data_IF_494261448973
#
_entry.id   IF_494261448973
#
_cell.length_a   1.000
_cell.length_b   1.000
_cell.length_c   1.000
_cell.angle_alpha   90.00
_cell.angle_beta   90.00
_cell.angle_gamma   90.00
#
_symmetry.space_group_name_H-M   'P 1'
#
loop_
_entity.id
_entity.type
_entity.pdbx_description
1 polymer ?
#
# COMPACT_ATOMS: atom_id res chain seq x y z
N UNK A 1 11.92 -13.50 -71.65
CA UNK A 1 12.51 -14.87 -70.48
C UNK A 1 14.10 -13.98 -70.00
N UNK A 2 13.26 -14.30 -68.66
CA UNK A 2 13.94 -13.99 -67.14
C UNK A 2 13.62 -12.81 -66.55
N UNK A 3 12.61 -12.90 -66.08
CA UNK A 3 11.64 -12.01 -65.08
C UNK A 3 11.51 -13.30 -64.02
N UNK A 4 11.45 -12.92 -62.30
CA UNK A 4 10.59 -13.30 -61.77
C UNK A 4 11.65 -14.69 -61.31
N UNK A 5 12.56 -14.86 -60.23
CA UNK A 5 12.94 -15.81 -58.84
C UNK A 5 14.32 -15.44 -58.53
N UNK A 6 13.61 -14.70 -58.04
CA UNK A 6 14.73 -14.68 -56.50
C UNK A 6 14.49 -13.89 -55.44
N UNK A 7 12.74 -14.13 -55.14
CA UNK A 7 12.43 -13.26 -53.58
C UNK A 7 11.46 -14.37 -53.07
N UNK A 8 11.92 -15.88 -52.95
CA UNK A 8 11.58 -16.73 -52.82
C UNK A 8 12.42 -18.27 -51.82
N UNK A 9 12.76 -17.52 -50.70
CA UNK A 9 13.99 -18.46 -50.33
C UNK A 9 14.53 -17.82 -48.59
N UNK A 10 13.52 -16.82 -47.98
CA UNK A 10 14.01 -16.33 -46.46
C UNK A 10 12.48 -16.70 -45.88
N UNK A 11 11.66 -17.31 -46.47
CA UNK A 11 10.48 -18.15 -44.90
C UNK A 11 10.66 -19.51 -44.69
N UNK A 12 11.95 -20.01 -44.19
CA UNK A 12 11.72 -20.92 -43.54
C UNK A 12 13.12 -21.20 -41.98
N UNK A 13 12.56 -20.77 -41.25
CA UNK A 13 13.02 -20.67 -39.57
C UNK A 13 12.75 -19.89 -38.67
N UNK A 14 11.42 -19.37 -38.42
CA UNK A 14 11.14 -18.53 -37.19
C UNK A 14 10.55 -19.43 -36.44
N UNK A 15 10.51 -20.72 -35.90
CA UNK A 15 9.92 -21.53 -35.15
C UNK A 15 9.81 -20.79 -33.79
N UNK A 16 8.74 -20.04 -33.24
CA UNK A 16 8.76 -19.28 -32.29
C UNK A 16 8.39 -19.94 -31.06
N UNK A 17 9.13 -19.73 -29.96
CA UNK A 17 8.87 -20.90 -28.90
C UNK A 17 7.69 -20.84 -28.19
N UNK A 18 7.17 -21.81 -27.85
CA UNK A 18 5.76 -21.74 -27.49
C UNK A 18 6.05 -21.47 -25.94
N UNK A 19 5.55 -20.57 -25.71
CA UNK A 19 5.21 -20.06 -24.21
C UNK A 19 4.87 -21.67 -23.59
N UNK A 20 5.17 -22.26 -22.88
CA UNK A 20 4.68 -23.07 -21.97
C UNK A 20 3.48 -22.40 -21.08
N UNK A 21 2.27 -22.23 -21.38
CA UNK A 21 1.10 -22.07 -20.61
C UNK A 21 1.27 -23.13 -19.21
N UNK A 22 1.60 -23.50 -18.83
CA UNK A 22 2.12 -24.16 -18.03
C UNK A 22 2.96 -23.52 -16.88
N UNK A 23 3.41 -22.57 -17.03
CA UNK A 23 4.80 -21.83 -16.39
C UNK A 23 4.11 -20.26 -15.78
N UNK A 24 2.92 -20.00 -16.33
CA UNK A 24 1.98 -18.84 -16.64
C UNK A 24 1.22 -19.52 -15.38
N UNK A 25 0.64 -20.69 -15.53
CA UNK A 25 -0.16 -21.32 -14.14
C UNK A 25 0.19 -21.32 -12.96
N UNK A 26 1.84 -21.47 -13.33
CA UNK A 26 2.81 -21.57 -11.76
C UNK A 26 2.76 -20.36 -11.09
N UNK A 27 2.99 -19.49 -12.01
CA UNK A 27 2.70 -17.80 -11.51
C UNK A 27 1.81 -17.49 -10.77
N UNK A 28 0.51 -18.14 -10.91
CA UNK A 28 -0.69 -18.12 -10.61
C UNK A 28 -0.66 -18.56 -8.83
N UNK A 29 -0.44 -19.93 -9.41
CA UNK A 29 -0.46 -21.01 -8.03
C UNK A 29 0.47 -20.15 -6.42
N UNK A 30 1.38 -19.44 -6.91
CA UNK A 30 2.39 -19.13 -5.99
C UNK A 30 1.45 -18.57 -5.06
N UNK A 31 0.60 -17.25 -5.26
CA UNK A 31 -0.66 -16.48 -5.12
C UNK A 31 -1.19 -17.43 -3.51
N UNK A 32 -1.10 -19.10 -3.59
CA UNK A 32 -2.26 -19.87 -2.94
C UNK A 32 -1.58 -20.32 -1.80
N UNK A 33 0.05 -20.22 -1.38
CA UNK A 33 0.71 -20.83 -0.59
C UNK A 33 1.61 -20.30 0.18
N UNK A 34 1.65 -20.06 1.65
CA UNK A 34 2.10 -19.73 2.37
C UNK A 34 1.65 -18.44 3.55
N UNK A 35 0.94 -18.70 4.13
CA UNK A 35 0.40 -18.01 5.87
C UNK A 35 1.50 -17.64 6.61
N UNK A 36 2.48 -16.52 6.04
CA UNK A 36 3.06 -15.61 6.33
C UNK A 36 2.90 -14.51 7.19
N UNK A 37 2.78 -13.77 7.87
CA UNK A 37 2.51 -12.62 8.50
C UNK A 37 3.23 -12.06 7.73
N UNK A 38 1.90 -10.46 7.48
CA UNK A 38 2.62 -9.21 6.45
C UNK A 38 3.65 -8.65 7.26
N UNK A 39 4.56 -9.00 8.26
CA UNK A 39 5.75 -8.76 9.15
C UNK A 39 6.75 -9.37 8.63
N UNK A 40 6.99 -10.19 8.18
CA UNK A 40 7.73 -11.48 7.75
C UNK A 40 7.87 -11.28 5.97
N UNK A 41 6.91 -10.22 5.42
CA UNK A 41 6.96 -10.07 3.98
C UNK A 41 7.74 -8.66 3.34
N UNK A 42 8.37 -8.02 4.94
CA UNK A 42 9.15 -6.70 4.48
C UNK A 42 10.32 -6.50 5.32
N UNK A 43 11.11 -6.06 4.52
CA UNK A 43 12.54 -6.41 4.80
C UNK A 43 12.68 -5.45 6.69
N UNK A 44 13.74 -5.48 7.09
CA UNK A 44 14.17 -4.83 8.16
C UNK A 44 13.96 -3.14 8.60
N UNK A 45 14.72 -2.92 7.21
CA UNK A 45 14.64 -1.69 6.94
C UNK A 45 13.64 -0.98 6.48
N UNK A 46 12.51 -1.73 5.92
CA UNK A 46 11.22 -1.23 5.53
C UNK A 46 10.39 -1.05 6.86
N UNK A 47 10.06 -1.89 8.15
CA UNK A 47 9.92 -1.96 9.42
C UNK A 47 10.60 -0.92 9.90
N UNK A 48 11.86 -0.41 9.87
CA UNK A 48 12.18 0.31 10.70
C UNK A 48 11.72 1.71 10.42
N UNK A 49 11.38 1.53 8.68
CA UNK A 49 11.01 2.94 8.41
C UNK A 49 9.67 3.09 8.70
N UNK A 50 8.56 2.42 8.54
CA UNK A 50 7.15 2.32 9.39
C UNK A 50 7.22 2.42 10.38
N UNK A 51 7.92 1.81 11.54
CA UNK A 51 7.98 2.10 13.11
C UNK A 51 7.41 3.93 13.55
N UNK A 52 7.88 5.37 13.21
CA UNK A 52 7.64 5.84 13.35
C UNK A 52 6.51 6.39 13.39
N UNK A 53 6.01 5.78 11.75
CA UNK A 53 4.51 6.28 11.02
C UNK A 53 3.63 5.51 12.15
N UNK A 54 3.92 4.63 12.34
CA UNK A 54 2.65 3.47 13.27
C UNK A 54 2.42 4.00 14.46
N UNK A 55 3.79 4.66 15.31
CA UNK A 55 3.70 4.95 16.34
C UNK A 55 2.96 6.56 16.07
N UNK A 56 3.32 7.46 15.72
CA UNK A 56 2.08 8.38 15.28
C UNK A 56 0.71 8.27 15.11
N UNK A 57 0.23 7.49 14.22
CA UNK A 57 -1.41 6.86 14.34
C UNK A 57 -1.37 6.23 15.83
N UNK A 58 -0.14 5.54 16.31
CA UNK A 58 -1.19 5.05 17.73
C UNK A 58 -1.15 6.17 18.57
N UNK A 59 -0.26 7.16 19.14
CA UNK A 59 -0.32 7.98 19.46
C UNK A 59 -1.48 8.78 19.26
N UNK A 60 -2.04 9.71 18.13
CA UNK A 60 -2.78 10.15 18.12
C UNK A 60 -4.60 9.94 18.47
N UNK A 61 -4.45 8.46 19.10
CA UNK A 61 -5.58 8.43 19.89
C UNK A 61 -5.54 9.21 21.29
N UNK A 62 -4.58 10.24 21.39
CA UNK A 62 -4.17 10.35 22.84
C UNK A 62 -5.57 11.40 23.10
N UNK A 63 -6.45 11.02 24.52
CA UNK A 63 -7.18 11.80 25.33
C UNK A 63 -8.44 11.14 25.83
N UNK A 64 -8.98 10.63 24.86
CA UNK A 64 -10.84 10.07 25.59
C UNK A 64 -10.98 8.74 24.81
N UNK A 65 -10.02 7.72 23.94
CA UNK A 65 -10.95 6.89 23.62
C UNK A 65 -10.32 5.16 23.84
N UNK A 66 -10.51 4.74 24.44
CA UNK A 66 -10.05 3.29 25.33
C UNK A 66 -10.60 2.42 24.05
N UNK A 67 -9.89 2.48 22.62
CA UNK A 67 -10.03 1.69 21.23
C UNK A 67 -8.92 0.70 21.26
N UNK A 68 -8.04 0.14 22.30
CA UNK A 68 -6.83 -0.36 22.28
C UNK A 68 -6.84 -0.96 23.98
N UNK A 69 -7.38 -0.88 24.91
CA UNK A 69 -7.39 -0.84 25.95
C UNK A 69 -8.27 -2.37 26.31
N UNK A 70 -6.84 -3.06 26.86
CA UNK A 70 -6.76 -4.35 27.14
C UNK A 70 -8.16 -4.65 28.11
N UNK A 71 -8.44 -3.40 28.84
CA UNK A 71 -9.49 -3.43 30.09
C UNK A 71 -11.06 -3.28 29.94
N UNK A 72 -11.06 -2.45 28.16
CA UNK A 72 -12.38 -3.04 27.35
C UNK A 72 -12.62 -3.96 27.31
N UNK A 73 -12.58 -5.32 27.87
CA UNK A 73 -13.01 -6.00 27.56
C UNK A 73 -13.63 -6.69 28.98
N UNK A 74 -14.34 -5.73 29.46
CA UNK A 74 -14.85 -5.75 30.87
C UNK A 74 -15.50 -4.36 31.26
N UNK A 75 -17.00 -4.22 30.75
CA UNK A 75 -17.64 -3.25 31.62
C UNK A 75 -18.14 -2.59 30.06
N UNK A 76 -19.24 -2.06 30.13
CA UNK A 76 -20.18 -1.75 29.43
C UNK A 76 -20.25 0.09 29.82
N UNK A 77 -19.79 0.83 28.60
CA UNK A 77 -20.38 2.63 28.80
C UNK A 77 -18.93 2.97 27.59
N UNK A 78 -19.37 3.65 26.73
CA UNK A 78 -20.47 4.66 26.52
C UNK A 78 -19.81 4.89 24.74
N UNK A 79 -21.30 5.26 24.08
CA UNK A 79 -21.44 5.86 22.54
C UNK A 79 -21.68 6.80 22.69
N UNK A 80 -20.63 8.26 23.25
CA UNK A 80 -20.93 9.28 22.45
C UNK A 80 -19.73 9.99 21.88
N UNK A 81 -20.44 10.69 20.41
CA UNK A 81 -20.09 12.24 19.87
C UNK A 81 -18.53 12.46 20.01
N UNK A 82 -18.08 12.48 18.67
CA UNK A 82 -17.17 13.05 18.61
C UNK A 82 -16.96 13.94 17.41
N UNK A 83 -17.64 15.12 18.18
CA UNK A 83 -17.22 16.53 17.06
C UNK A 83 -16.26 17.37 17.60
N UNK A 84 -16.08 18.20 16.66
CA UNK A 84 -14.67 18.88 16.21
C UNK A 84 -14.19 19.37 16.97
N UNK A 85 -12.39 19.02 17.34
CA UNK A 85 -11.61 20.14 17.30
C UNK A 85 -10.33 19.43 17.57
N UNK A 86 -9.31 19.07 16.50
CA UNK A 86 -8.02 19.58 16.17
C UNK A 86 -7.16 19.11 15.09
N UNK A 87 -6.56 20.59 14.44
CA UNK A 87 -5.79 20.24 13.30
C UNK A 87 -4.76 19.54 13.71
N UNK A 88 -4.34 18.17 13.33
CA UNK A 88 -2.91 17.59 13.19
C UNK A 88 -2.90 16.12 13.95
N UNK A 89 -3.22 15.21 13.89
CA UNK A 89 -2.63 13.88 14.29
C UNK A 89 -2.71 13.16 13.30
N UNK A 90 -2.92 12.65 12.14
CA UNK A 90 -2.62 11.85 10.61
C UNK A 90 -1.42 11.65 10.32
N UNK A 91 -1.21 10.01 9.82
CA UNK A 91 -0.10 9.76 9.28
C UNK A 91 -0.25 10.21 7.26
N UNK A 92 0.59 10.65 6.85
CA UNK A 92 0.40 11.47 5.41
C UNK A 92 1.65 10.38 5.03
N UNK A 93 0.82 9.68 3.80
CA UNK A 93 1.65 8.60 2.45
C UNK A 93 1.78 9.33 1.49
N UNK A 94 2.79 9.30 0.74
CA UNK A 94 3.01 9.78 -0.36
C UNK A 94 3.57 8.77 -1.46
N UNK A 95 2.78 8.60 -2.65
CA UNK A 95 3.26 7.93 -3.57
C UNK A 95 4.02 8.48 -4.91
N UNK A 96 5.31 8.15 -5.08
CA UNK A 96 5.95 8.84 -5.88
C UNK A 96 6.55 7.79 -7.10
N UNK A 97 6.36 8.53 -8.26
CA UNK A 97 7.01 7.84 -9.80
C UNK A 97 7.94 9.46 -10.43
N UNK A 98 7.70 9.34 -11.58
CA UNK A 98 9.16 10.24 -12.00
C UNK A 98 7.98 11.42 -12.51
N UNK A 99 6.62 11.44 -13.38
CA UNK A 99 5.86 12.32 -13.88
C UNK A 99 4.88 12.68 -13.24
N UNK A 100 4.67 11.39 -11.89
CA UNK A 100 3.27 11.63 -11.37
C UNK A 100 1.86 12.13 -12.79
N UNK A 101 2.01 11.15 -13.04
CA UNK A 101 0.36 11.15 -14.29
C UNK A 101 0.02 9.20 -14.77
N UNK A 102 0.91 8.40 -14.15
CA UNK A 102 0.46 7.37 -14.53
C UNK A 102 0.75 6.20 -12.81
N UNK A 103 1.74 5.91 -12.68
CA UNK A 103 1.41 4.79 -11.68
C UNK A 103 1.64 5.58 -10.35
N UNK A 104 1.69 7.17 -9.81
CA UNK A 104 1.84 7.08 -8.69
C UNK A 104 0.05 7.79 -8.46
N UNK A 105 -0.55 8.56 -8.88
CA UNK A 105 -1.95 8.85 -8.91
C UNK A 105 -3.01 7.74 -8.84
N UNK A 106 -2.53 6.72 -9.89
CA UNK A 106 -3.13 5.48 -9.63
C UNK A 106 -2.91 4.56 -8.24
N UNK A 107 -1.02 4.60 -7.90
CA UNK A 107 -1.60 4.08 -6.68
C UNK A 107 -1.97 4.90 -5.13
N UNK A 108 -2.35 6.18 -5.64
CA UNK A 108 -2.54 7.03 -4.43
C UNK A 108 -4.71 6.64 -4.55
N UNK A 109 -5.21 6.40 -5.81
CA UNK A 109 -6.46 6.14 -5.72
C UNK A 109 -7.13 4.45 -5.20
N UNK A 110 -5.94 4.00 -5.91
CA UNK A 110 -5.84 2.31 -5.14
C UNK A 110 -5.96 2.53 -3.15
N UNK A 111 -4.86 3.05 -2.82
CA UNK A 111 -4.97 3.29 -1.58
C UNK A 111 -6.20 3.43 -0.78
N UNK A 112 -6.71 4.98 -1.26
CA UNK A 112 -7.94 5.60 -1.02
C UNK A 112 -9.00 4.48 -1.31
N UNK A 113 -8.91 3.95 -2.13
CA UNK A 113 -10.21 3.27 -2.33
C UNK A 113 -10.19 1.60 -1.52
N UNK A 114 -9.07 1.04 -1.18
CA UNK A 114 -9.03 -0.30 -0.07
C UNK A 114 -9.65 0.29 1.20
N UNK A 115 -8.77 1.67 1.44
CA UNK A 115 -8.95 2.08 2.64
C UNK A 115 -10.65 2.31 3.11
N UNK A 116 -11.36 2.88 2.25
CA UNK A 116 -12.71 3.26 2.12
C UNK A 116 -13.52 1.52 2.44
N UNK A 117 -13.11 0.78 1.32
CA UNK A 117 -14.13 -0.42 0.96
C UNK A 117 -13.66 -2.14 1.22
N UNK A 118 -12.29 -2.15 1.78
CA UNK A 118 -11.73 -3.21 2.26
C UNK A 118 -11.01 -3.22 3.54
N UNK A 119 -10.77 -2.41 3.80
CA UNK A 119 -10.15 -2.28 5.16
C UNK A 119 -10.08 -2.92 6.42
N UNK A 120 -11.75 -3.13 6.67
CA UNK A 120 -11.84 -4.15 7.87
C UNK A 120 -11.26 -5.26 7.09
N UNK A 121 -11.81 -5.98 6.12
CA UNK A 121 -11.15 -7.70 5.27
C UNK A 121 -9.65 -7.44 5.70
N UNK A 122 -8.92 -6.27 5.32
CA UNK A 122 -7.65 -6.22 5.35
C UNK A 122 -7.32 -6.61 6.92
N UNK A 123 -7.56 -5.92 7.74
CA UNK A 123 -7.81 -5.67 9.40
C UNK A 123 -7.60 -7.41 9.67
N UNK A 124 -8.81 -7.80 9.19
CA UNK A 124 -9.64 -9.11 9.73
C UNK A 124 -8.28 -9.63 9.65
N UNK A 125 -7.46 -10.06 8.55
CA UNK A 125 -6.44 -11.04 8.22
C UNK A 125 -5.40 -10.96 8.83
N UNK A 126 -5.03 -9.70 9.17
CA UNK A 126 -4.33 -9.34 10.17
C UNK A 126 -4.27 -10.13 11.58
N UNK A 127 -5.60 -9.68 12.13
CA UNK A 127 -5.83 -10.34 13.66
C UNK A 127 -6.00 -11.96 13.65
N UNK A 128 -6.32 -12.39 12.44
CA UNK A 128 -6.41 -13.93 12.55
C UNK A 128 -5.13 -14.14 11.82
N UNK A 129 -4.23 -14.15 11.14
CA UNK A 129 -2.71 -14.86 11.32
C UNK A 129 -2.04 -14.49 12.19
N UNK A 130 -2.37 -13.08 13.69
CA UNK A 130 -1.85 -13.43 14.34
C UNK A 130 -2.51 -14.02 15.43
N UNK A 131 -3.60 -14.59 15.79
CA UNK A 131 -3.93 -15.61 16.37
C UNK A 131 -3.78 -16.91 16.15
N UNK A 132 -3.47 -16.84 15.05
CA UNK A 132 -3.04 -18.69 14.43
C UNK A 132 -1.78 -19.26 15.36
N UNK A 133 -0.71 -18.04 15.71
CA UNK A 133 0.67 -18.20 15.94
C UNK A 133 0.35 -18.21 17.81
N UNK A 134 -0.72 -17.65 18.41
CA UNK A 134 -1.09 -18.25 19.88
C UNK A 134 -1.78 -19.37 19.88
N UNK A 135 -1.57 -20.25 20.07
CA UNK A 135 -2.52 -21.66 20.67
C UNK A 135 -3.10 -21.26 21.76
N UNK A 136 -4.44 -21.67 22.10
CA UNK A 136 -5.15 -21.69 22.68
C UNK A 136 -5.94 -20.19 23.37
N UNK A 137 -7.34 -19.78 22.63
CA UNK A 137 -8.15 -19.42 23.51
C UNK A 137 -9.63 -19.15 23.09
N UNK A 138 -10.79 -19.39 23.75
CA UNK A 138 -12.01 -19.96 23.44
C UNK A 138 -13.01 -19.38 22.92
N UNK A 139 -13.87 -19.70 22.33
CA UNK A 139 -15.34 -18.92 21.30
C UNK A 139 -15.61 -18.16 21.94
N UNK A 140 -15.15 -17.68 23.63
CA UNK A 140 -16.39 -16.03 23.72
C UNK A 140 -15.08 -14.77 22.74
N UNK A 141 -14.45 -15.35 21.78
CA UNK A 141 -13.36 -14.70 21.20
C UNK A 141 -14.05 -13.83 19.92
N UNK A 142 -14.98 -14.64 19.26
CA UNK A 142 -15.53 -14.04 18.17
C UNK A 142 -16.04 -12.73 17.67
N UNK A 143 -16.98 -12.46 18.92
CA UNK A 143 -17.48 -11.14 18.68
C UNK A 143 -16.71 -10.01 19.38
N UNK A 144 -15.94 -10.42 20.12
CA UNK A 144 -15.19 -9.41 20.29
C UNK A 144 -13.80 -9.09 19.26
N UNK A 145 -13.09 -9.91 18.62
CA UNK A 145 -12.65 -9.96 16.89
C UNK A 145 -13.11 -9.15 16.22
N UNK A 146 -14.36 -9.22 16.01
CA UNK A 146 -15.17 -8.57 14.72
C UNK A 146 -15.16 -6.98 15.21
N UNK A 147 -15.60 -6.66 16.80
CA UNK A 147 -15.64 -5.22 17.33
C UNK A 147 -14.13 -4.43 16.94
N UNK A 148 -13.06 -5.52 17.60
CA UNK A 148 -11.37 -4.95 17.25
C UNK A 148 -11.41 -4.50 16.14
N UNK A 149 -11.67 -5.30 15.34
CA UNK A 149 -11.53 -5.36 13.29
C UNK A 149 -11.63 -4.21 13.11
N UNK A 150 -13.59 -3.66 13.32
CA UNK A 150 -14.23 -2.68 12.64
C UNK A 150 -13.70 -1.36 13.56
N UNK A 151 -13.15 -1.69 14.89
CA UNK A 151 -12.73 -0.03 15.56
C UNK A 151 -11.63 -0.05 14.92
N UNK A 152 -10.26 -1.01 14.95
CA UNK A 152 -8.64 -0.43 14.37
C UNK A 152 -9.35 -0.20 12.90
N UNK A 153 -9.78 -0.92 11.74
CA UNK A 153 -10.48 -0.29 10.61
C UNK A 153 -10.94 0.78 10.74
N UNK A 154 -11.31 1.47 11.05
CA UNK A 154 -12.25 3.25 11.08
C UNK A 154 -11.50 4.14 11.73
N UNK A 155 -10.61 3.54 12.81
CA UNK A 155 -9.22 4.38 13.40
C UNK A 155 -8.41 4.51 12.27
N UNK A 156 -7.68 3.40 11.37
CA UNK A 156 -7.19 3.89 10.63
C UNK A 156 -7.26 4.61 9.11
N UNK A 157 -9.15 4.35 8.93
CA UNK A 157 -9.70 4.97 8.48
C UNK A 157 -9.59 6.39 8.47
N UNK A 158 -9.32 7.04 9.71
CA UNK A 158 -9.56 8.08 10.28
C UNK A 158 -8.09 9.06 10.01
N UNK A 159 -7.10 8.15 9.90
CA UNK A 159 -5.66 8.54 10.36
C UNK A 159 -5.17 8.42 8.93
N UNK A 160 -5.27 7.56 8.26
CA UNK A 160 -4.33 7.56 7.22
C UNK A 160 -4.96 8.66 5.82
N UNK A 161 -3.50 9.17 5.54
CA UNK A 161 -3.90 10.16 4.68
C UNK A 161 -2.96 9.61 3.35
N UNK A 162 -3.51 10.10 2.05
CA UNK A 162 -2.85 9.52 0.97
C UNK A 162 -2.88 10.65 -0.34
N UNK A 163 -1.72 10.84 -0.73
CA UNK A 163 -1.06 11.87 -1.96
C UNK A 163 -0.21 10.88 -2.92
N UNK A 164 0.04 11.74 -3.72
CA UNK A 164 1.10 11.41 -4.99
C UNK A 164 1.95 12.65 -5.81
N UNK A 165 3.03 12.11 -5.75
CA UNK A 165 3.84 13.58 -6.14
C UNK A 165 4.73 12.80 -7.47
N UNK A 166 5.72 13.61 -8.03
CA UNK A 166 6.51 13.20 -9.04
C UNK A 166 8.08 13.76 -8.73
N UNK A 167 9.07 13.39 -9.10
CA UNK A 167 10.40 13.58 -9.16
C UNK A 167 10.88 14.70 -9.86
N UNK A 168 10.36 14.64 -10.94
CA UNK A 168 11.04 15.59 -12.22
C UNK A 168 10.61 16.87 -12.27
N UNK A 169 9.28 16.83 -12.20
CA UNK A 169 8.38 18.34 -12.39
C UNK A 169 7.70 18.15 -13.91
N UNK A 170 8.25 17.25 -15.04
CA UNK A 170 8.02 17.73 -16.40
C UNK A 170 6.36 17.80 -16.65
N UNK A 171 5.86 17.23 -15.42
CA UNK A 171 4.51 17.27 -15.88
C UNK A 171 3.22 18.10 -15.04
N UNK A 172 4.32 19.35 -14.02
CA UNK A 172 3.50 19.94 -13.05
C UNK A 172 2.33 20.50 -13.33
N UNK A 173 0.82 20.23 -13.02
CA UNK A 173 -0.58 20.60 -13.32
C UNK A 173 -1.09 19.93 -13.99
N UNK A 174 -0.22 18.67 -15.04
CA UNK A 174 -1.11 18.05 -16.05
C UNK A 174 -1.75 17.41 -15.46
N UNK A 175 -3.11 16.97 -16.25
CA UNK A 175 -4.04 15.95 -15.83
C UNK A 175 -3.30 14.86 -15.85
N UNK A 176 -3.83 13.48 -15.39
CA UNK A 176 -3.46 12.24 -14.75
C UNK A 176 -4.01 11.20 -16.36
N UNK A 177 -3.05 10.83 -17.24
CA UNK A 177 -2.81 9.79 -18.07
C UNK A 177 -4.23 8.85 -19.07
N UNK A 178 -4.92 9.09 -19.31
CA UNK A 178 -5.99 8.50 -19.87
C UNK A 178 -5.87 7.06 -19.57
N UNK A 179 -4.96 6.58 -19.81
CA UNK A 179 -4.67 5.01 -19.52
C UNK A 179 -4.93 4.68 -18.25
N UNK A 180 -4.57 5.38 -17.33
CA UNK A 180 -3.94 5.73 -15.76
C UNK A 180 -5.90 5.22 -15.52
N UNK A 181 -6.28 6.54 -15.64
CA UNK A 181 -7.86 6.87 -15.48
C UNK A 181 -8.62 5.86 -15.85
N UNK A 182 -8.60 5.24 -17.05
CA UNK A 182 -8.97 4.48 -17.75
C UNK A 182 -9.09 2.85 -16.64
N UNK A 183 -7.91 2.76 -16.72
CA UNK A 183 -7.72 1.39 -15.36
C UNK A 183 -8.28 1.45 -14.01
N UNK A 184 -8.03 2.82 -14.01
CA UNK A 184 -8.60 2.97 -12.33
C UNK A 184 -10.34 2.98 -12.64
N UNK A 185 -10.81 2.95 -13.60
CA UNK A 185 -12.61 3.16 -13.96
C UNK A 185 -12.42 1.80 -13.50
N UNK A 186 -12.11 1.05 -14.36
CA UNK A 186 -12.67 -0.41 -14.72
C UNK A 186 -12.63 -1.38 -13.06
N UNK A 187 -11.82 -1.00 -12.25
CA UNK A 187 -11.78 -0.89 -10.73
C UNK A 187 -12.81 -0.25 -9.74
N UNK A 188 -13.69 1.09 -10.29
CA UNK A 188 -14.71 1.53 -9.50
C UNK A 188 -13.90 3.04 -8.77
N UNK A 189 -12.56 3.29 -9.19
CA UNK A 189 -11.51 4.36 -8.66
C UNK A 189 -11.84 5.53 -9.72
N UNK A 190 -12.46 6.48 -9.42
CA UNK A 190 -11.91 7.53 -10.03
C UNK A 190 -10.93 8.88 -9.48
N UNK A 191 -9.44 8.69 -10.65
CA UNK A 191 -8.46 9.62 -10.15
C UNK A 191 -8.79 10.65 -11.31
N UNK A 192 -10.13 10.78 -11.99
CA UNK A 192 -9.98 12.18 -13.61
C UNK A 192 -9.42 13.56 -12.97
N UNK A 193 -9.81 13.71 -11.47
CA UNK A 193 -9.41 15.14 -11.04
C UNK A 193 -8.22 15.15 -10.33
N UNK A 194 -7.15 14.49 -10.43
CA UNK A 194 -6.10 14.51 -9.83
C UNK A 194 -4.93 15.17 -10.54
N UNK A 195 -4.34 16.06 -10.56
CA UNK A 195 -3.10 16.57 -11.38
C UNK A 195 -2.41 16.26 -10.63
N UNK A 196 -0.69 15.83 -11.64
CA UNK A 196 0.50 16.05 -11.28
C UNK A 196 1.33 17.21 -10.48
N UNK A 197 1.91 16.92 -9.37
CA UNK A 197 2.54 17.90 -8.68
C UNK A 197 4.14 17.12 -8.68
N UNK A 198 4.92 18.24 -8.58
CA UNK A 198 6.38 17.75 -8.27
C UNK A 198 6.60 17.55 -6.34
N UNK A 199 7.61 16.56 -6.49
CA UNK A 199 7.85 16.78 -5.03
C UNK A 199 8.39 18.03 -4.57
N UNK A 200 8.56 18.54 -3.23
CA UNK A 200 9.10 19.83 -3.12
C UNK A 200 9.55 19.57 -1.57
N UNK A 201 10.48 19.92 -1.23
CA UNK A 201 11.05 19.16 -0.04
C UNK A 201 10.55 20.78 1.24
N UNK A 202 9.51 21.83 0.67
CA UNK A 202 8.69 22.45 1.56
C UNK A 202 7.61 21.89 1.64
N UNK A 203 6.33 21.53 0.47
CA UNK A 203 5.11 21.64 0.38
C UNK A 203 4.84 20.39 0.85
N UNK A 204 6.13 19.61 1.15
CA UNK A 204 5.74 17.74 1.68
C UNK A 204 6.50 17.23 2.65
N UNK A 205 6.77 18.55 3.62
CA UNK A 205 7.41 18.49 4.94
C UNK A 205 7.10 17.59 6.32
N UNK A 206 5.68 17.17 5.66
CA UNK A 206 4.79 16.54 6.71
C UNK A 206 4.42 15.85 6.23
N UNK A 207 4.99 15.02 5.46
CA UNK A 207 4.75 13.45 4.60
C UNK A 207 5.59 12.39 5.31
N UNK A 208 5.22 11.86 6.50
CA UNK A 208 5.50 10.43 7.07
C UNK A 208 6.30 9.62 6.31
N UNK A 209 5.77 8.98 5.12
CA UNK A 209 6.02 8.04 4.58
C UNK A 209 5.93 8.38 2.82
N UNK A 210 7.31 8.14 2.32
CA UNK A 210 7.04 7.66 1.01
C UNK A 210 7.54 6.58 0.12
N UNK A 211 6.42 5.88 -0.70
CA UNK A 211 6.18 5.33 -1.20
C UNK A 211 7.14 5.38 -3.16
N UNK A 212 8.13 4.84 -2.85
CA UNK A 212 8.62 5.05 -4.32
C UNK A 212 8.14 4.16 -5.39
N UNK A 213 8.29 3.76 -6.57
CA UNK A 213 7.48 3.50 -7.40
C UNK A 213 8.99 2.03 -8.07
N UNK A 214 10.38 3.25 -7.82
CA UNK A 214 11.46 2.71 -8.69
C UNK A 214 12.41 3.04 -7.74
N UNK A 215 13.68 2.50 -8.33
CA UNK A 215 14.72 2.51 -7.21
C UNK A 215 15.40 3.94 -7.77
N UNK A 216 15.05 4.67 -8.99
CA UNK A 216 15.06 6.02 -9.82
C UNK A 216 14.31 7.15 -8.56
N UNK A 217 13.08 6.60 -8.55
CA UNK A 217 12.60 7.68 -7.35
C UNK A 217 12.91 7.52 -6.56
N UNK A 218 13.14 6.54 -5.72
CA UNK A 218 13.76 6.18 -4.75
C UNK A 218 15.15 7.02 -4.00
N UNK A 219 16.06 6.78 -5.14
CA UNK A 219 17.38 7.79 -5.20
C UNK A 219 16.81 9.18 -5.44
N UNK A 220 16.13 9.84 -6.04
CA UNK A 220 15.83 11.07 -6.01
C UNK A 220 15.18 11.48 -4.47
N UNK A 221 14.19 10.81 -4.11
CA UNK A 221 14.05 11.14 -2.49
C UNK A 221 14.92 11.33 -1.61
N UNK A 222 16.08 10.25 -1.47
CA UNK A 222 17.14 10.73 -0.92
C UNK A 222 18.18 11.64 -0.96
N UNK A 223 18.10 12.06 -2.54
CA UNK A 223 18.84 13.41 -2.65
C UNK A 223 18.00 14.54 -2.29
N UNK A 224 16.55 14.39 -2.17
CA UNK A 224 16.04 15.64 -1.38
C UNK A 224 15.74 15.84 0.03
N UNK A 225 16.59 14.69 0.40
CA UNK A 225 16.52 14.59 2.14
C UNK A 225 15.62 13.59 2.75
N UNK A 226 14.82 12.95 1.88
CA UNK A 226 13.87 12.27 2.54
C UNK A 226 13.94 10.58 2.72
N UNK A 227 15.23 10.87 2.77
CA UNK A 227 15.91 9.27 2.73
C UNK A 227 15.49 8.35 4.19
N UNK A 228 15.11 9.21 5.20
CA UNK A 228 14.92 8.31 6.21
C UNK A 228 13.43 7.70 6.16
N UNK A 229 12.36 8.48 5.46
CA UNK A 229 11.39 8.35 5.48
C UNK A 229 10.65 7.55 3.97
N UNK A 230 11.48 7.09 3.27
CA UNK A 230 11.65 6.54 1.62
C UNK A 230 11.98 5.06 1.82
N UNK A 231 10.47 4.45 1.20
CA UNK A 231 10.62 3.28 0.71
C UNK A 231 10.67 2.41 -0.60
N UNK A 232 10.65 1.74 -1.07
CA UNK A 232 10.01 1.16 -2.41
C UNK A 232 8.96 0.11 -2.72
N UNK A 233 8.18 0.44 -2.65
CA UNK A 233 6.28 -0.16 -2.94
C UNK A 233 6.82 -1.96 -2.84
N UNK A 234 7.99 -2.13 -3.82
CA UNK A 234 8.44 -3.45 -3.96
C UNK A 234 8.99 -4.20 -3.04
N UNK A 235 8.83 -3.33 -1.77
CA UNK A 235 8.93 -3.85 -0.17
C UNK A 235 8.30 -4.71 0.12
N UNK A 236 7.03 -4.56 -0.13
CA UNK A 236 5.37 -4.41 0.63
C UNK A 236 5.29 -6.20 -0.20
N UNK A 237 5.59 -7.23 -0.14
CA UNK A 237 5.54 -8.39 -0.81
C UNK A 237 5.83 -8.76 -2.64
N UNK A 238 6.36 -7.86 -2.71
CA UNK A 238 7.26 -7.84 -4.16
C UNK A 238 8.10 -8.65 -4.03
N UNK A 239 8.83 -8.76 -3.29
CA UNK A 239 10.17 -8.84 -3.21
C UNK A 239 11.76 -8.53 -3.63
N UNK A 240 10.54 -6.77 -3.32
CA UNK A 240 12.05 -5.53 -3.87
C UNK A 240 11.44 -5.40 -5.45
N UNK A 241 10.49 -6.26 -6.04
CA UNK A 241 10.28 -5.91 -7.44
C UNK A 241 10.25 -4.29 -7.54
N UNK A 242 10.34 -3.68 -9.13
CA UNK A 242 10.59 -2.34 -9.21
C UNK A 242 8.94 -2.31 -9.77
N UNK A 243 8.07 -1.50 -9.90
CA UNK A 243 6.80 -0.98 -10.61
C UNK A 243 7.31 -0.23 -11.65
N UNK A 244 7.00 -1.04 -13.08
CA UNK A 244 7.73 -0.63 -14.40
C UNK A 244 6.71 0.16 -14.96
N UNK A 245 7.57 0.77 -15.56
CA UNK A 245 6.51 2.11 -16.43
C UNK A 245 5.38 1.77 -17.72
N UNK A 246 4.39 2.06 -17.02
CA UNK A 246 3.27 1.56 -17.95
C UNK A 246 2.82 2.19 -19.79
N UNK A 247 3.85 2.94 -19.62
CA UNK A 247 3.50 4.09 -20.99
C UNK A 247 4.10 3.26 -22.07
N UNK A 248 5.02 2.16 -22.24
CA UNK A 248 5.64 1.25 -23.69
C UNK A 248 4.81 -0.24 -23.58
N UNK A 249 3.53 -0.36 -22.31
CA UNK A 249 3.23 -1.36 -22.40
C UNK A 249 1.83 -1.93 -22.64
N UNK A 250 1.58 -0.65 -23.68
CA UNK A 250 -0.37 -0.80 -24.04
C UNK A 250 -1.39 -0.65 -23.28
N UNK A 251 -2.48 -1.34 -23.32
CA UNK A 251 -3.39 -1.57 -22.46
C UNK A 251 -2.89 -2.50 -20.80
N UNK A 252 -2.35 -3.09 -21.52
CA UNK A 252 -1.78 -4.91 -21.15
C UNK A 252 -0.83 -4.24 -19.89
N UNK A 253 -0.05 -3.13 -20.31
CA UNK A 253 1.19 -2.71 -19.12
C UNK A 253 0.19 -2.11 -17.98
N UNK A 254 -0.78 -1.37 -18.29
CA UNK A 254 -1.87 -0.64 -17.32
C UNK A 254 -2.16 -1.72 -16.16
N UNK A 255 -2.84 -2.61 -16.51
CA UNK A 255 -3.61 -4.28 -15.77
C UNK A 255 -2.81 -4.51 -14.82
N UNK A 256 -1.19 -4.78 -15.52
CA UNK A 256 -0.53 -5.41 -14.75
C UNK A 256 0.36 -4.57 -13.31
N UNK A 257 0.23 -3.39 -13.94
CA UNK A 257 0.86 -2.20 -12.68
C UNK A 257 -0.36 -2.23 -12.18
N UNK A 258 -1.56 -1.84 -12.02
CA UNK A 258 -2.22 -2.09 -11.33
C UNK A 258 -2.82 -2.92 -10.08
N UNK A 259 -2.48 -4.11 -10.88
CA UNK A 259 -2.33 -5.57 -9.87
C UNK A 259 -0.79 -5.45 -8.83
N UNK A 260 0.24 -5.24 -9.63
CA UNK A 260 1.21 -5.07 -8.73
C UNK A 260 1.27 -3.82 -7.59
N UNK A 261 0.50 -2.87 -7.59
CA UNK A 261 0.02 -1.45 -6.90
C UNK A 261 -0.70 -1.82 -6.00
N UNK A 262 -1.65 -2.60 -6.17
CA UNK A 262 -2.79 -3.33 -4.93
C UNK A 262 -2.04 -3.90 -4.38
N UNK A 263 -1.68 -5.43 -4.44
CA UNK A 263 -1.18 -6.03 -4.06
C UNK A 263 0.13 -5.36 -3.06
N UNK A 264 1.15 -4.63 -3.70
CA UNK A 264 1.66 -4.06 -2.49
C UNK A 264 1.00 -3.02 -1.74
N UNK A 265 -0.18 -2.40 -1.99
CA UNK A 265 -0.89 -1.59 -0.97
C UNK A 265 -1.45 -2.34 -0.09
N UNK A 266 -1.86 -3.21 -0.03
CA UNK A 266 -2.44 -4.00 0.80
C UNK A 266 -1.71 -4.68 1.68
N UNK A 267 -0.35 -5.04 1.06
CA UNK A 267 0.39 -5.68 2.36
C UNK A 267 1.03 -4.50 2.63
N UNK A 268 1.42 -3.58 2.39
CA UNK A 268 1.84 -2.08 2.98
C UNK A 268 0.48 -1.55 4.05
N UNK A 269 -0.71 -1.88 3.98
CA UNK A 269 -1.71 -1.58 4.85
C UNK A 269 -2.06 -2.41 6.23
N UNK A 270 -1.66 -3.93 5.80
CA UNK A 270 -1.63 -4.90 6.74
C UNK A 270 -0.15 -4.73 7.41
N UNK A 271 0.83 -4.26 7.20
CA UNK A 271 2.25 -4.07 7.98
C UNK A 271 1.85 -2.95 8.91
N UNK A 272 0.90 -1.27 8.47
CA UNK A 272 0.80 -0.80 9.27
C UNK A 272 -0.33 -0.88 10.66
N UNK A 273 -1.03 -1.95 9.82
CA UNK A 273 -2.10 -2.70 11.29
C UNK A 273 -1.40 -3.03 12.00
N UNK A 274 -0.41 -4.13 11.43
CA UNK A 274 0.40 -5.08 12.55
C UNK A 274 1.01 -3.77 13.53
N UNK A 275 1.83 -2.92 12.77
CA UNK A 275 2.24 -1.92 13.71
C UNK A 275 2.08 -1.40 14.83
N UNK A 276 0.92 -0.70 14.64
CA UNK A 276 -0.15 -0.36 15.36
C UNK A 276 -0.66 -1.11 16.28
N UNK A 277 -0.75 -2.41 15.78
CA UNK A 277 -1.15 -3.15 17.45
C UNK A 277 0.17 -3.40 18.00
N UNK A 278 1.23 -3.58 17.57
CA UNK A 278 2.45 -4.03 18.14
C UNK A 278 2.42 -2.78 19.09
N UNK A 279 2.99 -1.45 18.42
CA UNK A 279 3.16 -0.10 19.23
C UNK A 279 2.19 0.74 20.82
N UNK A 280 0.66 -0.50 20.08
CA UNK A 280 -0.57 -0.01 21.58
C UNK A 280 -0.21 -0.76 22.43
N UNK A 281 0.52 -2.17 22.30
CA UNK A 281 0.67 -3.25 23.37
C UNK A 281 2.13 -2.92 24.24
N UNK A 282 2.91 -2.17 23.40
CA UNK A 282 4.13 -1.92 23.61
C UNK A 282 3.66 -0.83 25.26
N UNK A 283 3.21 0.22 24.76
CA UNK A 283 2.81 1.06 25.42
C UNK A 283 1.97 1.16 26.81
N UNK A 284 0.67 -0.15 26.65
CA UNK A 284 0.22 -0.49 27.70
C UNK A 284 1.26 -1.20 29.07
N UNK A 285 2.45 -2.37 28.50
CA UNK A 285 3.46 -2.89 29.34
C UNK A 285 4.45 -2.21 30.04
N UNK A 286 4.55 -0.74 29.50
CA UNK A 286 4.86 0.48 30.57
C UNK A 286 4.53 1.60 31.36
N UNK A 287 2.94 1.08 30.75
CA UNK A 287 2.02 2.03 32.81
C UNK A 287 1.84 0.87 33.64
N UNK A 288 2.05 -0.32 33.57
CA UNK A 288 1.88 -1.30 34.69
C UNK A 288 3.53 -1.70 34.98
N UNK A 289 4.33 -0.89 36.26
CA UNK A 289 5.35 -1.11 36.86
C UNK A 289 5.05 -2.13 38.22
N UNK A 290 5.22 -3.26 38.56
CA UNK A 290 5.00 -4.35 39.03
C UNK A 290 5.41 -2.87 40.57
#
# INVERSE_FOLDING_TARGET
MKGLESMEKLESNNKKPAIDSAKIAESSNIAKSANITASAKISESTRARLTPLCRKIAESSGADSGVLDSRILDSRADLKTLDSHNADSGAFISFVCLGNICRSPLAEGIAKHLCQSKLESIVQNVIQNSAQNMQATTQATTQTAAQITKQLANFMRANLHFSSAGTSGFHNGDIIDARSIATAKKHGIDISRYTSKQVSVYAHADIDLFVAMDMQNLAALRQLGFGERAVLLGDFGLGGAVVPDPYYGGASGFDKVYNMLENGITIMLESIAQGIITQSTISQGAQNPR
#
